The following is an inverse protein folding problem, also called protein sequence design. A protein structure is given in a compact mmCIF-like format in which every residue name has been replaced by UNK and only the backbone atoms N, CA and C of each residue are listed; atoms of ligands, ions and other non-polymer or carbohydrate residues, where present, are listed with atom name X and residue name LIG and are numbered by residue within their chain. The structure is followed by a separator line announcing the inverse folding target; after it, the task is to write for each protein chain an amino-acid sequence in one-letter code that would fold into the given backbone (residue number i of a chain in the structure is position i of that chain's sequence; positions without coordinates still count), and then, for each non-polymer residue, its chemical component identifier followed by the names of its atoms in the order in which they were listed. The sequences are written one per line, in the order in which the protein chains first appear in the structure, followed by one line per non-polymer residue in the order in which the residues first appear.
data_IF_434616119363
#
_entry.id   IF_434616119363
#
_cell.length_a   1.000
_cell.length_b   1.000
_cell.length_c   1.000
_cell.angle_alpha   90.00
_cell.angle_beta   90.00
_cell.angle_gamma   90.00
#
_symmetry.space_group_name_H-M   'P 1'
#
loop_
_entity.id
_entity.type
_entity.pdbx_description
1 polymer ?
#
# COMPACT_ATOMS: atom_id res chain seq x y z
N UNK A 1 -34.99 -6.48 -41.85
CA UNK A 1 -35.72 -4.84 -40.62
C UNK A 1 -34.55 -4.74 -39.78
N UNK A 2 -34.29 -3.30 -39.48
CA UNK A 2 -33.59 -2.76 -38.83
C UNK A 2 -34.03 -3.59 -37.10
N UNK A 3 -33.31 -4.26 -36.27
CA UNK A 3 -33.95 -4.39 -34.69
C UNK A 3 -34.39 -3.39 -34.04
N UNK A 4 -35.39 -3.33 -33.56
CA UNK A 4 -36.62 -2.99 -32.51
C UNK A 4 -35.48 -1.66 -31.52
N UNK A 5 -35.71 -0.53 -31.85
CA UNK A 5 -35.27 0.69 -31.11
C UNK A 5 -34.97 -0.14 -29.65
N UNK A 6 -35.79 -0.79 -29.05
CA UNK A 6 -35.96 -1.47 -27.73
C UNK A 6 -34.83 -2.51 -27.36
N UNK A 7 -34.76 -3.22 -27.99
CA UNK A 7 -33.94 -4.08 -28.48
C UNK A 7 -32.54 -3.76 -28.18
N UNK A 8 -32.26 -2.64 -29.18
CA UNK A 8 -30.68 -2.10 -29.10
C UNK A 8 -30.44 -1.25 -27.87
N UNK A 9 -31.80 -0.65 -27.07
CA UNK A 9 -31.47 -0.12 -25.34
C UNK A 9 -31.52 -1.63 -24.31
N UNK A 10 -31.66 -2.23 -24.80
CA UNK A 10 -31.57 -4.00 -24.12
C UNK A 10 -30.58 -3.80 -23.90
N UNK A 11 -29.74 -4.78 -25.48
CA UNK A 11 -28.42 -4.51 -25.52
C UNK A 11 -27.63 -3.57 -24.92
N UNK A 12 -27.94 -2.22 -25.09
CA UNK A 12 -26.59 -1.59 -24.29
C UNK A 12 -27.15 -1.33 -22.92
N UNK A 13 -28.13 -2.07 -22.31
CA UNK A 13 -28.46 -2.03 -20.82
C UNK A 13 -27.78 -3.51 -20.30
N UNK A 14 -26.53 -4.24 -20.66
CA UNK A 14 -25.74 -5.29 -20.27
C UNK A 14 -25.26 -4.67 -19.25
N UNK A 15 -25.51 -4.57 -18.02
CA UNK A 15 -25.03 -4.16 -16.77
C UNK A 15 -23.30 -5.20 -17.13
N UNK A 16 -22.48 -3.99 -17.22
CA UNK A 16 -20.87 -4.57 -17.86
C UNK A 16 -20.90 -5.14 -15.95
N UNK A 17 -20.12 -6.14 -16.23
CA UNK A 17 -19.56 -6.69 -14.82
C UNK A 17 -18.38 -5.74 -14.76
N UNK A 18 -18.07 -5.02 -14.06
CA UNK A 18 -16.30 -4.59 -13.62
C UNK A 18 -15.86 -5.79 -12.48
N UNK A 19 -14.56 -6.22 -12.89
CA UNK A 19 -14.33 -7.57 -12.60
C UNK A 19 -12.66 -7.01 -12.05
N UNK A 20 -12.21 -5.97 -12.16
CA UNK A 20 -10.99 -5.40 -12.04
C UNK A 20 -10.55 -4.82 -10.59
N UNK A 21 -11.03 -5.40 -9.77
CA UNK A 21 -11.25 -4.48 -8.36
C UNK A 21 -9.53 -4.62 -7.55
N UNK A 22 -8.96 -5.49 -8.58
CA UNK A 22 -7.01 -5.39 -7.97
C UNK A 22 -6.67 -3.53 -8.31
N UNK A 23 -7.17 -3.48 -9.72
CA UNK A 23 -6.75 -1.97 -10.49
C UNK A 23 -7.44 -0.85 -9.69
N UNK A 24 -8.89 -0.75 -8.97
CA UNK A 24 -9.56 -0.42 -8.25
C UNK A 24 -10.79 -0.75 -7.34
N UNK A 25 -11.12 -0.71 -6.45
CA UNK A 25 -12.15 -1.23 -6.02
C UNK A 25 -13.69 -0.50 -6.31
N UNK A 26 -14.62 -0.53 -6.72
CA UNK A 26 -15.66 0.40 -6.54
C UNK A 26 -15.95 1.34 -4.92
N UNK A 27 -16.65 2.40 -5.19
CA UNK A 27 -16.38 3.56 -3.80
C UNK A 27 -17.57 2.86 -3.09
N UNK A 28 -17.68 2.41 -1.76
CA UNK A 28 -19.02 2.40 -1.26
C UNK A 28 -19.85 3.22 -1.00
N UNK A 29 -20.86 3.27 -0.60
CA UNK A 29 -21.78 4.26 -0.43
C UNK A 29 -21.78 5.09 0.90
N UNK A 30 -21.50 4.15 1.67
CA UNK A 30 -21.29 4.15 3.15
C UNK A 30 -19.47 5.49 3.18
N UNK A 31 -18.82 5.08 2.35
CA UNK A 31 -17.45 5.90 2.17
C UNK A 31 -17.55 6.98 1.43
N UNK A 32 -18.84 7.11 0.49
CA UNK A 32 -19.23 8.25 -0.35
C UNK A 32 -20.00 9.53 0.79
N UNK A 33 -20.63 8.67 1.29
CA UNK A 33 -21.38 9.65 2.28
C UNK A 33 -20.39 10.53 3.51
N UNK A 34 -19.31 9.14 4.35
CA UNK A 34 -18.23 9.99 5.10
C UNK A 34 -17.66 10.80 4.31
N UNK A 35 -17.27 11.01 3.18
CA UNK A 35 -16.69 11.88 2.05
C UNK A 35 -17.19 13.41 1.80
N UNK A 36 -18.05 13.05 1.51
CA UNK A 36 -19.16 14.22 1.06
C UNK A 36 -19.24 14.92 2.54
N UNK A 37 -19.88 14.26 4.05
CA UNK A 37 -19.91 14.75 5.55
C UNK A 37 -18.21 15.24 6.20
N UNK A 38 -17.01 14.99 5.34
CA UNK A 38 -15.94 15.73 5.74
C UNK A 38 -15.67 16.85 4.87
N UNK A 39 -16.22 17.18 3.74
CA UNK A 39 -15.84 17.79 2.94
C UNK A 39 -16.32 19.31 3.44
N UNK A 40 -17.49 18.78 4.35
CA UNK A 40 -18.56 20.13 4.69
C UNK A 40 -18.12 21.05 6.41
N UNK A 41 -16.85 20.14 6.37
CA UNK A 41 -16.18 20.50 7.67
C UNK A 41 -15.34 21.39 7.85
N UNK A 42 -15.32 22.84 8.31
CA UNK A 42 -14.24 24.04 7.75
C UNK A 42 -13.20 23.35 8.90
N UNK A 43 -12.21 23.20 9.24
CA UNK A 43 -11.06 23.95 10.03
C UNK A 43 -10.17 22.91 9.39
N UNK A 44 -8.67 23.41 9.86
CA UNK A 44 -7.08 22.88 9.78
C UNK A 44 -6.75 21.88 10.85
N UNK A 45 -6.78 20.67 11.41
CA UNK A 45 -6.38 20.16 12.17
C UNK A 45 -4.93 20.69 13.38
N UNK A 46 -4.29 21.51 12.82
CA UNK A 46 -3.42 22.02 13.57
C UNK A 46 -3.86 23.50 14.34
N UNK A 47 -5.27 23.61 14.17
CA UNK A 47 -5.86 25.09 14.93
C UNK A 47 -6.28 24.64 16.28
N UNK A 48 -6.31 25.54 17.27
CA UNK A 48 -6.86 25.35 18.35
C UNK A 48 -8.01 25.79 18.35
N UNK A 49 -8.89 26.67 17.53
CA UNK A 49 -10.31 26.86 17.88
C UNK A 49 -11.00 25.61 17.55
N UNK A 50 -12.82 25.73 17.85
CA UNK A 50 -13.51 24.60 17.44
C UNK A 50 -13.30 23.67 16.57
N UNK A 51 -13.47 24.80 15.35
CA UNK A 51 -13.22 23.89 14.05
C UNK A 51 -11.84 23.08 13.55
N UNK A 52 -11.30 23.55 14.02
CA UNK A 52 -9.65 22.82 14.34
C UNK A 52 -9.39 21.68 14.91
N UNK A 53 -10.00 21.47 16.23
CA UNK A 53 -10.39 20.87 17.34
C UNK A 53 -11.41 19.42 16.85
N UNK A 54 -12.42 19.88 15.88
CA UNK A 54 -13.39 18.65 15.03
C UNK A 54 -12.38 18.02 13.64
N UNK A 55 -11.90 18.61 13.06
CA UNK A 55 -10.99 17.97 12.27
C UNK A 55 -10.14 17.44 12.83
N UNK A 56 -9.23 17.68 13.65
CA UNK A 56 -8.28 16.76 14.51
C UNK A 56 -9.62 15.67 14.93
N UNK A 57 -9.99 15.62 15.60
CA UNK A 57 -11.28 14.56 15.72
C UNK A 57 -11.49 13.65 15.26
N UNK A 58 -12.19 13.93 14.00
CA UNK A 58 -12.50 13.22 12.33
C UNK A 58 -11.26 12.44 11.95
N UNK A 59 -10.14 13.27 12.11
CA UNK A 59 -8.61 13.02 11.37
C UNK A 59 -8.33 11.70 12.76
N UNK A 60 -8.14 11.94 14.04
CA UNK A 60 -7.78 11.11 14.58
C UNK A 60 -8.56 9.53 14.42
N UNK A 61 -9.76 9.77 14.21
CA UNK A 61 -11.05 8.28 14.31
C UNK A 61 -11.06 7.87 13.19
N UNK A 62 -10.53 8.80 11.81
CA UNK A 62 -10.07 7.82 11.17
C UNK A 62 -8.58 7.15 10.92
N UNK A 63 -7.65 7.55 11.58
CA UNK A 63 -6.44 6.80 12.00
C UNK A 63 -6.67 5.52 12.71
N UNK A 64 -7.55 5.35 13.87
CA UNK A 64 -8.30 4.24 14.76
C UNK A 64 -9.11 3.78 14.26
N UNK A 65 -9.75 3.73 13.27
CA UNK A 65 -10.57 3.01 12.10
C UNK A 65 -9.55 1.86 11.14
N UNK A 66 -8.55 2.75 10.54
CA UNK A 66 -7.34 1.70 9.66
C UNK A 66 -6.99 0.86 10.88
N UNK A 67 -6.16 1.75 12.04
CA UNK A 67 -5.54 0.45 13.02
C UNK A 67 -6.17 -0.42 13.09
N UNK A 68 -7.43 -0.28 13.51
CA UNK A 68 -8.49 -1.51 13.75
C UNK A 68 -8.62 -2.51 12.72
N UNK A 69 -8.80 -2.10 11.65
CA UNK A 69 -8.26 -3.16 10.49
C UNK A 69 -7.16 -3.39 10.19
N UNK A 70 -5.78 -3.24 10.51
CA UNK A 70 -5.19 -3.44 10.29
C UNK A 70 -4.11 -4.37 11.43
N UNK A 71 -5.15 -3.96 12.75
CA UNK A 71 -4.62 -5.07 13.45
C UNK A 71 -3.23 -3.88 14.31
N UNK A 72 -3.50 -3.11 13.85
CA UNK A 72 -2.17 -1.91 14.53
C UNK A 72 -2.88 -0.30 15.12
N UNK A 73 -1.79 0.11 15.92
CA UNK A 73 -1.97 1.15 16.44
C UNK A 73 -2.12 2.41 15.97
N UNK A 74 -3.03 3.18 16.62
CA UNK A 74 -3.28 4.57 15.73
C UNK A 74 -2.33 5.38 15.59
N UNK A 75 -0.74 5.22 16.27
CA UNK A 75 0.26 6.07 16.62
C UNK A 75 1.15 5.73 15.53
N UNK A 76 0.77 4.73 14.94
CA UNK A 76 1.88 4.24 13.50
C UNK A 76 0.68 4.04 12.27
N UNK A 77 -0.24 4.31 12.03
CA UNK A 77 -1.02 4.88 11.11
C UNK A 77 -0.32 6.44 10.57
N UNK A 78 0.19 6.36 9.31
CA UNK A 78 0.40 7.66 8.45
C UNK A 78 -0.38 7.84 7.34
N UNK A 79 -1.38 8.76 7.20
CA UNK A 79 -2.22 8.98 5.70
C UNK A 79 -0.76 9.72 4.54
N UNK A 80 -0.83 8.91 3.39
CA UNK A 80 -0.05 9.46 2.52
C UNK A 80 -0.89 9.75 1.00
N UNK A 81 -0.88 10.02 0.03
CA UNK A 81 -1.30 10.57 -1.07
C UNK A 81 -1.62 9.55 -2.00
N UNK A 82 -1.18 8.44 -2.23
CA UNK A 82 -1.24 6.99 -2.18
C UNK A 82 -0.28 5.81 -2.06
N UNK A 83 -0.15 4.80 -2.73
CA UNK A 83 0.41 3.83 -1.81
C UNK A 83 2.43 4.01 -3.32
N UNK A 84 2.47 4.96 -3.85
CA UNK A 84 3.34 5.42 -4.84
C UNK A 84 4.35 6.30 -3.42
N UNK A 85 3.60 7.02 -2.82
CA UNK A 85 4.31 7.77 -1.42
C UNK A 85 4.45 6.96 -0.29
N UNK A 86 3.44 6.38 0.15
CA UNK A 86 4.24 5.39 1.02
C UNK A 86 5.20 4.27 1.19
N UNK A 87 5.26 3.88 -0.49
CA UNK A 87 6.16 2.77 -0.94
C UNK A 87 7.75 3.85 -0.66
N UNK A 88 8.11 5.14 -1.01
CA UNK A 88 8.54 5.64 -1.21
C UNK A 88 9.42 5.97 -0.32
N UNK A 89 8.03 6.55 1.25
CA UNK A 89 8.77 6.22 2.11
C UNK A 89 9.58 5.22 3.18
N UNK A 90 8.58 4.10 3.14
CA UNK A 90 9.00 2.68 3.97
C UNK A 90 10.19 1.94 2.77
N UNK A 91 10.53 2.18 1.43
CA UNK A 91 11.74 1.73 0.78
C UNK A 91 12.79 2.47 0.73
N UNK A 92 13.16 2.42 2.05
CA UNK A 92 14.98 3.57 2.12
C UNK A 92 15.57 2.44 3.09
N UNK A 93 16.79 2.92 2.61
CA UNK A 93 18.10 2.53 3.61
C UNK A 93 17.98 2.77 4.81
N UNK A 94 17.44 3.81 4.63
CA UNK A 94 18.24 4.59 6.30
C UNK A 94 17.19 4.55 7.19
N UNK A 95 16.96 3.54 8.02
CA UNK A 95 16.22 3.47 9.22
C UNK A 95 16.47 3.81 10.43
N UNK A 96 16.08 3.92 12.00
CA UNK A 96 16.11 4.25 12.92
C UNK A 96 15.55 3.35 13.70
N UNK A 97 16.84 2.41 14.55
CA UNK A 97 16.02 1.86 16.33
C UNK A 97 16.28 2.82 17.09
N UNK A 98 15.22 2.88 18.08
CA UNK A 98 15.35 4.19 18.64
C UNK A 98 16.13 5.33 18.57
N UNK A 99 17.01 5.75 18.90
CA UNK A 99 18.02 7.20 18.59
C UNK A 99 19.16 6.16 17.92
N UNK A 100 19.42 4.73 17.65
CA UNK A 100 20.53 4.60 16.55
C UNK A 100 19.92 4.59 15.16
N UNK A 101 21.19 5.09 14.33
CA UNK A 101 20.70 4.65 13.18
C UNK A 101 21.04 3.33 12.55
N UNK A 102 20.01 3.01 11.68
CA UNK A 102 20.70 1.24 11.08
C UNK A 102 20.64 1.47 9.61
N UNK A 103 21.59 1.16 8.55
CA UNK A 103 21.76 0.96 7.50
C UNK A 103 21.40 -0.19 6.67
N UNK A 104 20.37 -0.71 6.08
CA UNK A 104 19.79 -1.62 5.58
C UNK A 104 20.74 -1.75 4.40
N UNK A 105 21.40 -2.53 3.92
CA UNK A 105 21.91 -3.31 2.77
C UNK A 105 21.64 -4.06 1.53
N UNK A 106 20.25 -4.07 2.00
CA UNK A 106 19.89 -4.88 0.30
C UNK A 106 18.27 -4.69 0.93
N UNK A 107 17.60 -4.85 -0.79
CA UNK A 107 16.21 -4.46 -1.03
C UNK A 107 15.99 -6.23 -1.02
N UNK A 108 14.85 -7.19 -0.98
CA UNK A 108 14.42 -7.67 -1.44
C UNK A 108 12.88 -7.67 -1.88
N UNK A 109 12.81 -8.04 -3.17
CA UNK A 109 11.37 -7.48 -3.49
C UNK A 109 11.05 -9.18 -4.40
N UNK A 110 9.44 -8.98 -4.74
CA UNK A 110 8.98 -10.24 -5.13
C UNK A 110 8.90 -9.97 -6.93
N UNK A 111 9.03 -11.06 -7.55
CA UNK A 111 9.00 -10.86 -8.85
C UNK A 111 7.32 -9.84 -9.52
N UNK A 112 6.19 -10.24 -8.54
CA UNK A 112 4.51 -10.18 -8.90
C UNK A 112 4.20 -8.90 -8.23
N UNK A 113 5.28 -8.00 -7.10
CA UNK A 113 5.38 -6.76 -6.98
C UNK A 113 4.62 -5.16 -8.00
N UNK A 114 4.12 -4.71 -7.03
CA UNK A 114 3.46 -3.21 -8.21
C UNK A 114 4.88 -2.52 -8.25
N UNK A 115 4.84 -1.85 -9.20
CA UNK A 115 6.04 -1.07 -9.97
C UNK A 115 6.00 0.10 -8.81
N UNK A 116 5.43 0.52 -8.17
CA UNK A 116 5.55 1.45 -7.10
C UNK A 116 6.59 0.63 -5.89
N UNK A 117 6.60 -0.90 -5.76
CA UNK A 117 7.95 -1.39 -5.46
C UNK A 117 8.97 -1.76 -5.98
N UNK A 118 8.54 -2.39 -7.21
CA UNK A 118 9.79 -2.85 -8.25
C UNK A 118 10.81 -1.39 -7.94
N UNK A 119 10.40 -0.43 -8.56
CA UNK A 119 10.99 0.71 -8.54
C UNK A 119 12.36 0.82 -7.13
N UNK A 120 11.86 0.13 -6.13
CA UNK A 120 12.84 -0.30 -5.22
C UNK A 120 13.21 1.09 -4.39
N UNK A 121 12.40 2.10 -4.41
CA UNK A 121 12.41 3.33 -3.62
C UNK A 121 13.81 4.27 -3.47
N UNK A 122 14.67 4.06 -2.38
CA UNK A 122 15.30 5.01 -2.42
C UNK A 122 16.38 4.24 -2.08
N UNK A 123 16.45 2.64 -2.39
CA UNK A 123 17.74 1.52 -2.01
C UNK A 123 18.43 1.77 -3.56
N UNK A 124 19.55 1.53 -3.66
CA UNK A 124 20.58 1.34 -4.98
C UNK A 124 20.00 0.76 -5.42
N UNK A 125 19.57 0.88 -6.98
CA UNK A 125 19.47 -0.42 -8.04
C UNK A 125 20.17 -1.33 -7.82
N UNK A 126 21.37 -1.35 -7.16
CA UNK A 126 22.73 -2.89 -7.69
C UNK A 126 22.21 -3.41 -6.23
N UNK A 127 21.66 -3.12 -4.76
CA UNK A 127 21.02 -3.57 -3.89
C UNK A 127 19.68 -4.11 -3.98
N UNK A 128 19.13 -3.89 -4.97
CA UNK A 128 17.84 -4.57 -5.36
C UNK A 128 17.97 -5.91 -5.46
N UNK A 129 17.32 -6.97 -4.83
CA UNK A 129 17.16 -8.39 -5.66
C UNK A 129 15.65 -8.59 -5.11
N UNK A 130 15.21 -9.50 -6.88
CA UNK A 130 14.23 -9.78 -7.03
C UNK A 130 14.19 -11.23 -7.01
N UNK A 131 13.19 -11.68 -5.82
CA UNK A 131 12.85 -13.18 -5.69
C UNK A 131 11.95 -13.34 -6.40
N UNK A 132 12.06 -14.74 -7.35
CA UNK A 132 11.05 -15.54 -8.17
C UNK A 132 9.51 -15.32 -7.80
N UNK A 133 8.77 -15.65 -8.38
CA UNK A 133 7.11 -16.47 -8.30
C UNK A 133 7.11 -17.45 -9.18
N UNK A 134 6.52 -18.50 -8.83
CA UNK A 134 5.95 -19.52 -9.42
C UNK A 134 4.93 -19.27 -10.68
N UNK A 135 4.70 -20.12 -11.58
CA UNK A 135 3.05 -19.77 -12.41
C UNK A 135 2.35 -19.50 -12.11
N UNK A 136 2.01 -19.51 -11.11
CA UNK A 136 0.66 -19.08 -10.18
C UNK A 136 0.49 -17.62 -9.52
N UNK A 137 1.95 -17.34 -9.95
CA UNK A 137 2.59 -15.78 -9.38
C UNK A 137 2.67 -16.11 -7.97
N UNK A 138 2.38 -16.91 -7.17
CA UNK A 138 2.95 -17.11 -5.79
C UNK A 138 4.26 -17.05 -5.73
N UNK A 139 4.81 -16.12 -4.42
CA UNK A 139 6.29 -16.28 -4.10
C UNK A 139 6.98 -17.56 -3.80
N UNK A 140 8.20 -17.79 -4.48
CA UNK A 140 9.23 -19.02 -4.30
C UNK A 140 9.55 -19.24 -2.50
N UNK A 141 8.95 -19.58 -1.82
CA UNK A 141 9.44 -19.67 -0.03
C UNK A 141 10.35 -20.48 0.03
N UNK A 142 10.80 -20.80 -0.76
CA UNK A 142 12.70 -21.66 -1.03
C UNK A 142 13.20 -20.38 -1.45
N UNK A 143 13.34 -20.08 -2.62
CA UNK A 143 14.03 -19.41 -3.12
C UNK A 143 14.13 -17.84 -1.94
N UNK A 144 12.97 -17.37 -1.81
CA UNK A 144 13.28 -16.29 -0.19
C UNK A 144 14.07 -17.06 0.71
N UNK A 145 13.91 -18.22 1.31
CA UNK A 145 14.78 -18.84 2.14
C UNK A 145 16.53 -19.08 1.94
N UNK A 146 16.32 -18.99 0.67
CA UNK A 146 17.64 -19.77 0.19
C UNK A 146 18.73 -18.00 -0.04
N UNK A 147 17.88 -17.00 -0.47
CA UNK A 147 18.72 -15.72 -0.48
C UNK A 147 18.95 -15.15 0.38
N UNK A 148 17.65 -15.21 1.48
CA UNK A 148 18.19 -15.06 2.80
C UNK A 148 19.44 -15.32 3.62
N UNK A 149 19.47 -16.73 3.96
CA UNK A 149 20.65 -17.51 4.11
C UNK A 149 21.86 -17.33 3.40
N UNK A 150 22.08 -16.96 2.01
CA UNK A 150 23.15 -16.65 1.44
C UNK A 150 23.45 -15.27 1.35
N UNK A 151 22.52 -14.36 1.78
CA UNK A 151 23.02 -13.27 2.04
C UNK A 151 23.48 -13.24 3.61
N UNK A 152 23.18 -13.73 4.30
CA UNK A 152 24.07 -13.76 6.17
C UNK A 152 24.96 -14.71 5.77
N UNK A 153 25.60 -15.76 5.01
CA UNK A 153 27.23 -15.99 5.14
C UNK A 153 27.67 -15.15 4.39
N UNK A 154 27.37 -14.32 3.57
CA UNK A 154 28.23 -13.50 2.74
C UNK A 154 28.60 -12.15 3.60
N UNK A 155 27.85 -11.68 4.65
CA UNK A 155 27.63 -10.75 5.61
C UNK A 155 28.26 -11.56 6.93
N UNK A 156 28.84 -12.61 7.35
CA UNK A 156 28.96 -12.81 8.42
C UNK A 156 27.96 -12.61 9.62
N UNK A 157 26.70 -12.56 8.85
CA UNK A 157 25.75 -12.35 10.04
C UNK A 157 25.67 -10.86 10.52
N UNK A 158 26.10 -10.38 10.06
CA UNK A 158 26.39 -8.50 10.15
C UNK A 158 25.23 -7.85 9.39
N UNK A 159 24.78 -8.31 7.88
CA UNK A 159 23.77 -7.29 7.32
C UNK A 159 22.05 -6.88 7.77
N UNK A 160 21.91 -6.03 7.21
CA UNK A 160 20.59 -5.61 7.69
C UNK A 160 20.02 -5.74 6.16
N UNK A 161 18.84 -6.13 6.02
CA UNK A 161 18.27 -6.15 4.36
C UNK A 161 16.48 -5.81 5.09
N UNK A 162 15.63 -5.66 3.68
CA UNK A 162 14.79 -5.65 3.78
C UNK A 162 14.01 -6.56 3.02
N UNK A 163 12.92 -6.87 3.44
CA UNK A 163 11.94 -7.83 2.48
C UNK A 163 10.72 -7.08 2.05
N UNK A 164 10.16 -6.60 1.08
CA UNK A 164 8.56 -6.40 0.47
C UNK A 164 8.61 -7.60 -0.11
N UNK A 165 7.15 -8.36 0.50
CA UNK A 165 6.55 -8.71 -0.43
C UNK A 165 4.96 -8.61 -0.06
N UNK A 166 4.23 -9.16 -1.77
CA UNK A 166 2.93 -8.56 -0.92
C UNK A 166 2.14 -10.05 -0.63
N UNK A 167 0.83 -9.39 0.05
CA UNK A 167 -0.26 -10.39 0.32
C UNK A 167 -0.71 -11.22 -0.83
N UNK A 168 -1.10 -10.25 -1.65
CA UNK A 168 -2.06 -10.53 -2.72
C UNK A 168 -2.05 -9.66 -3.67
N UNK A 169 -2.18 -10.06 -4.90
CA UNK A 169 -2.26 -9.46 -6.30
C UNK A 169 -3.67 -9.57 -7.13
#
# INVERSE_FOLDING_TARGET
QPPDAMEHLRMMNRQRAYLDYNATAPLLPAAREAMVAALDMPGNPSSVHAEGRAAREAYSRAREAVARLCGAEAAHVTFTSGATEAASHVLTPDFRMGRAPVRLDTLFIGAAEHPCVIAGGRFDPETVKTLPVDRDGLIDINAVRDAIQAYGAGNNGDGQFMLALQLAN
#
